data_IF_759259406378
#
_entry.id   IF_759259406378
#
_cell.length_a   1.000
_cell.length_b   1.000
_cell.length_c   1.000
_cell.angle_alpha   90.00
_cell.angle_beta   90.00
_cell.angle_gamma   90.00
#
_symmetry.space_group_name_H-M   'P 1'
#
loop_
_entity.id
_entity.type
_entity.pdbx_description
1 polymer ?
#
# COMPACT_ATOMS: atom_id res chain seq x y z
N UNK A 1 12.61 -1.01 4.07
CA UNK A 1 13.37 -1.48 3.14
C UNK A 1 14.63 -1.12 2.71
N UNK A 2 15.50 -2.29 2.89
CA UNK A 2 17.05 -1.94 2.41
C UNK A 2 16.77 -2.49 0.80
N UNK A 3 16.65 -1.37 -0.12
CA UNK A 3 17.32 -1.92 -1.38
C UNK A 3 19.24 -1.45 -1.36
N UNK A 4 19.79 -1.96 -2.07
CA UNK A 4 20.97 -1.93 -2.16
C UNK A 4 21.16 -1.42 -3.60
N UNK A 5 20.65 -0.32 -3.47
CA UNK A 5 20.74 0.49 -5.02
C UNK A 5 21.55 1.54 -5.05
N UNK A 6 22.78 1.29 -4.88
CA UNK A 6 23.71 3.03 -4.65
C UNK A 6 23.71 4.33 -5.33
N UNK A 7 22.45 4.41 -5.95
CA UNK A 7 21.73 5.35 -6.54
C UNK A 7 20.68 5.84 -5.16
N UNK A 8 21.57 6.82 -4.22
CA UNK A 8 20.32 7.29 -3.33
C UNK A 8 19.05 8.60 -4.44
N UNK A 9 18.07 7.39 -5.60
CA UNK A 9 16.98 8.27 -5.75
C UNK A 9 16.19 9.09 -4.91
N UNK A 10 17.15 10.15 -6.16
CA UNK A 10 16.48 11.90 -5.16
C UNK A 10 14.92 12.00 -4.91
N UNK A 11 14.09 11.55 -4.19
CA UNK A 11 12.68 12.31 -4.23
C UNK A 11 12.81 13.32 -4.66
N UNK A 12 11.52 13.43 -5.29
CA UNK A 12 10.85 14.46 -5.71
C UNK A 12 10.19 15.59 -4.96
N UNK A 13 9.60 14.80 -3.82
CA UNK A 13 9.05 15.91 -2.58
C UNK A 13 8.34 14.48 -1.71
N UNK A 14 7.43 15.37 -1.08
CA UNK A 14 6.38 14.47 -0.13
C UNK A 14 5.03 14.96 -0.27
N UNK A 15 3.74 14.07 -0.11
CA UNK A 15 2.41 14.84 -0.42
C UNK A 15 1.89 14.21 0.86
N UNK A 16 1.34 15.62 1.80
CA UNK A 16 0.84 15.50 3.02
C UNK A 16 -0.70 14.60 2.59
N UNK A 17 -1.16 14.30 3.34
CA UNK A 17 -2.62 13.83 3.59
C UNK A 17 -3.22 13.50 2.33
N UNK A 18 -2.38 12.82 1.58
CA UNK A 18 -3.35 12.69 0.01
C UNK A 18 -4.01 11.32 0.43
N UNK A 19 -5.24 11.99 0.06
CA UNK A 19 -6.78 10.73 -0.01
C UNK A 19 -6.51 9.70 -0.83
N UNK A 20 -6.75 8.58 -0.88
CA UNK A 20 -6.36 7.37 -1.33
C UNK A 20 -7.38 6.58 -0.81
N UNK A 21 -8.35 6.53 -2.07
CA UNK A 21 -9.84 5.83 -2.69
C UNK A 21 -9.71 4.57 -2.66
N UNK A 22 -10.09 3.52 -1.87
CA UNK A 22 -9.78 1.55 -1.74
C UNK A 22 -11.21 1.49 -1.58
N UNK A 23 -11.82 0.88 -2.41
CA UNK A 23 -13.51 0.58 -2.70
C UNK A 23 -14.37 1.85 -1.85
N UNK A 24 -15.15 1.60 -0.94
CA UNK A 24 -15.84 2.09 -0.24
C UNK A 24 -15.05 3.33 1.03
N UNK A 25 -13.76 2.78 1.13
CA UNK A 25 -12.78 3.30 2.35
C UNK A 25 -11.99 4.76 2.00
N UNK A 26 -11.80 5.72 2.54
CA UNK A 26 -10.93 6.84 1.94
C UNK A 26 -9.43 6.55 3.26
N UNK A 27 -8.49 6.61 3.01
CA UNK A 27 -7.22 6.58 3.49
C UNK A 27 -6.50 7.92 3.11
N UNK A 28 -6.03 8.23 4.30
CA UNK A 28 -5.17 10.14 4.14
C UNK A 28 -3.83 8.89 4.71
N UNK A 29 -2.60 9.52 3.42
CA UNK A 29 -1.59 8.61 3.59
C UNK A 29 -0.12 10.10 3.65
N UNK A 30 0.77 9.98 3.77
CA UNK A 30 1.73 10.59 3.62
C UNK A 30 3.06 9.36 2.33
N UNK A 31 3.22 9.94 1.27
CA UNK A 31 3.45 9.89 0.43
C UNK A 31 4.41 10.62 -0.36
N UNK A 32 5.61 9.49 -0.36
CA UNK A 32 6.92 9.88 -1.18
C UNK A 32 6.99 9.89 -2.79
N UNK A 33 7.28 10.88 -3.08
CA UNK A 33 7.20 10.74 -4.58
C UNK A 33 8.41 10.68 -5.56
N UNK A 34 9.09 10.03 -6.44
CA UNK A 34 9.73 9.48 -6.98
C UNK A 34 9.57 9.83 -8.51
N UNK A 35 10.75 10.70 -9.31
CA UNK A 35 10.62 10.63 -10.98
C UNK A 35 10.22 9.26 -11.45
N UNK A 36 11.22 8.37 -10.77
CA UNK A 36 11.17 7.42 -11.98
C UNK A 36 11.15 6.32 -11.12
N UNK A 37 10.03 5.84 -10.39
CA UNK A 37 9.71 4.58 -9.78
C UNK A 37 8.91 3.75 -10.47
N UNK A 38 9.99 2.35 -9.88
CA UNK A 38 8.99 0.91 -10.90
C UNK A 38 7.98 0.48 -10.93
N UNK A 39 7.13 1.47 -10.13
CA UNK A 39 5.61 1.24 -9.34
C UNK A 39 4.98 2.90 -9.39
N UNK A 40 3.56 2.39 -9.54
CA UNK A 40 3.05 3.85 -9.47
C UNK A 40 2.53 4.17 -8.19
N UNK A 41 2.43 2.97 -6.98
CA UNK A 41 2.77 3.53 -5.32
C UNK A 41 3.21 2.21 -5.28
N UNK A 42 3.47 2.32 -4.02
CA UNK A 42 4.05 1.25 -3.00
C UNK A 42 3.17 1.72 -1.14
N UNK A 43 2.83 0.38 -0.94
CA UNK A 43 2.04 0.75 0.61
C UNK A 43 2.81 0.17 1.34
N UNK A 44 3.74 0.97 2.25
CA UNK A 44 4.83 0.67 3.15
C UNK A 44 4.14 -0.01 4.04
N UNK A 45 5.05 -0.39 5.27
CA UNK A 45 4.27 -0.67 7.01
C UNK A 45 3.74 -0.11 7.70
N UNK A 46 3.84 1.65 7.64
CA UNK A 46 3.04 2.65 8.05
C UNK A 46 1.04 2.36 7.76
N UNK A 47 1.19 1.87 6.20
CA UNK A 47 -0.19 1.67 5.77
C UNK A 47 -0.81 0.61 6.09
N UNK A 48 0.14 -0.81 6.44
CA UNK A 48 -0.09 -2.32 6.49
C UNK A 48 -0.57 -2.12 8.12
N UNK A 49 0.03 -1.31 9.04
CA UNK A 49 -0.13 -1.36 10.53
C UNK A 49 -1.44 -0.07 10.58
N UNK A 50 -1.42 0.45 10.28
CA UNK A 50 -2.78 1.22 10.25
C UNK A 50 -4.23 1.18 9.78
N UNK A 51 -4.01 0.23 8.71
CA UNK A 51 -5.04 -0.76 8.33
C UNK A 51 -5.17 -2.35 8.90
N UNK A 52 -4.38 -2.72 10.04
CA UNK A 52 -3.91 -3.97 10.56
C UNK A 52 -4.38 -4.54 9.37
N UNK A 53 -3.60 -5.25 8.28
CA UNK A 53 -3.54 -5.94 7.19
C UNK A 53 -3.28 -7.02 7.74
N UNK A 54 -4.17 -7.88 7.20
CA UNK A 54 -4.01 -9.19 7.20
C UNK A 54 -3.86 -10.28 5.47
N UNK A 55 -3.03 -11.00 5.58
CA UNK A 55 -3.15 -11.73 4.04
C UNK A 55 -3.20 -12.95 4.22
N UNK A 56 -4.03 -13.20 3.20
CA UNK A 56 -4.65 -15.01 2.90
C UNK A 56 -4.15 -14.98 1.66
N UNK A 57 -3.55 -16.56 2.14
CA UNK A 57 -2.55 -17.71 0.69
C UNK A 57 -3.53 -18.71 0.60
N UNK A 58 -3.87 -19.18 -0.45
CA UNK A 58 -5.36 -20.19 -0.67
C UNK A 58 -4.36 -21.01 -1.54
N UNK A 59 -4.53 -22.44 -1.23
CA UNK A 59 -3.55 -23.54 -1.90
C UNK A 59 -3.92 -23.60 -3.27
N UNK A 60 -5.49 -22.42 -3.70
CA UNK A 60 -5.33 -22.73 -5.31
C UNK A 60 -4.52 -21.45 -5.77
N UNK A 61 -4.14 -20.93 -4.97
CA UNK A 61 -3.09 -20.17 -6.09
C UNK A 61 -3.51 -18.50 -5.53
N UNK A 62 -4.57 -18.61 -5.14
CA UNK A 62 -5.52 -17.17 -4.76
C UNK A 62 -4.18 -16.24 -3.81
N UNK A 63 -4.71 -15.41 -3.68
CA UNK A 63 -4.31 -14.45 -2.43
C UNK A 63 -5.29 -13.33 -2.35
N UNK A 64 -5.43 -13.04 -1.07
CA UNK A 64 -6.69 -11.93 -0.51
C UNK A 64 -5.55 -10.93 0.67
N UNK A 65 -5.94 -9.61 0.90
CA UNK A 65 -5.42 -9.04 1.40
C UNK A 65 -6.99 -8.33 1.94
N UNK A 66 -7.05 -8.36 3.35
CA UNK A 66 -7.91 -7.59 4.45
C UNK A 66 -7.38 -6.68 4.96
N UNK A 67 -8.09 -5.53 4.73
CA UNK A 67 -7.90 -4.19 5.27
C UNK A 67 -9.10 -3.76 6.14
N UNK A 68 -8.53 -3.37 7.56
CA UNK A 68 -9.51 -2.45 8.42
C UNK A 68 -9.10 -0.97 8.51
N UNK A 69 -10.54 -0.54 8.13
CA UNK A 69 -10.82 0.67 8.17
C UNK A 69 -10.89 1.41 9.46
N UNK A 70 -9.96 1.94 9.99
CA UNK A 70 -9.57 2.80 11.17
C UNK A 70 -10.97 3.66 11.61
N UNK A 71 -11.33 4.43 10.75
CA UNK A 71 -11.78 5.43 10.51
C UNK A 71 -13.86 4.72 10.90
N UNK A 72 -14.23 3.93 10.07
CA UNK A 72 -15.44 3.18 9.70
C UNK A 72 -15.71 2.11 10.45
N UNK A 73 -14.30 1.67 10.60
CA UNK A 73 -14.23 -0.30 11.57
C UNK A 73 -14.74 -0.83 10.22
N UNK A 74 -15.33 -0.98 8.99
CA UNK A 74 -15.35 -1.35 7.58
C UNK A 74 -13.88 -2.55 7.52
N UNK A 75 -14.39 -3.71 7.70
CA UNK A 75 -13.56 -4.52 6.44
C UNK A 75 -13.81 -4.69 4.76
N UNK A 76 -12.10 -4.65 4.26
CA UNK A 76 -12.14 -4.24 2.60
C UNK A 76 -10.99 -5.80 2.25
N UNK A 77 -12.08 -6.64 1.91
CA UNK A 77 -10.84 -7.77 1.46
C UNK A 77 -10.95 -7.43 0.13
N UNK A 78 -9.35 -8.02 -0.48
CA UNK A 78 -9.24 -7.36 -2.23
C UNK A 78 -8.10 -8.53 -2.51
N UNK A 79 -8.88 -9.16 -3.84
CA UNK A 79 -7.94 -10.14 -4.13
C UNK A 79 -6.47 -9.57 -4.63
N UNK A 80 -5.56 -9.65 -4.44
CA UNK A 80 -4.09 -9.68 -4.83
C UNK A 80 -3.77 -10.28 -5.61
N UNK A 81 -3.52 -9.68 -7.07
CA UNK A 81 -2.90 -10.05 -8.02
C UNK A 81 -1.39 -9.58 -8.33
N UNK A 82 -1.04 -11.37 -8.62
CA UNK A 82 0.59 -11.58 -8.56
C UNK A 82 0.85 -10.91 -10.10
N UNK A 83 1.24 -10.14 -10.14
CA UNK A 83 2.02 -9.65 -11.38
C UNK A 83 3.24 -10.04 -11.70
N UNK A 84 3.04 -11.13 -12.98
CA UNK A 84 4.48 -11.84 -12.99
C UNK A 84 5.46 -11.37 -13.94
#
# INVERSE_FOLDING_TARGET
>A
MESVNASKEMTLGLLQDLPIRIRSSVFYLQVQVFENAPYEMLLGRPFLMLTQAQTYHYSNGDSHIMLLDPNTKETLIIPMMIQV
#
